data_IF_812450421499
#
_entry.id   IF_812450421499
#
_cell.length_a   1.000
_cell.length_b   1.000
_cell.length_c   1.000
_cell.angle_alpha   90.00
_cell.angle_beta   90.00
_cell.angle_gamma   90.00
#
_symmetry.space_group_name_H-M   'P 1'
#
loop_
_entity.id
_entity.type
_entity.pdbx_description
1 polymer ?
#
# COMPACT_ATOMS: atom_id res chain seq x y z
N UNK A 1 -22.23 12.15 -9.11
CA UNK A 1 -21.72 10.93 -9.33
C UNK A 1 -22.34 9.75 -10.30
N UNK A 2 -22.28 9.07 -10.89
CA UNK A 2 -22.76 8.18 -11.79
C UNK A 2 -22.09 6.34 -11.35
N UNK A 3 -22.74 5.45 -11.69
CA UNK A 3 -22.59 4.50 -10.86
C UNK A 3 -21.02 3.81 -11.69
N UNK A 4 -20.68 4.00 -12.54
CA UNK A 4 -19.82 3.71 -13.17
C UNK A 4 -18.00 4.32 -11.91
N UNK A 5 -18.56 5.72 -11.32
CA UNK A 5 -17.33 5.99 -10.76
C UNK A 5 -17.49 5.72 -9.28
N UNK A 6 -18.46 5.24 -8.72
CA UNK A 6 -19.04 4.41 -7.47
C UNK A 6 -18.66 3.29 -7.57
N UNK A 7 -17.77 2.78 -8.54
CA UNK A 7 -17.63 1.02 -8.52
C UNK A 7 -15.98 1.38 -8.83
N UNK A 8 -15.39 2.35 -9.13
CA UNK A 8 -14.13 2.71 -10.09
C UNK A 8 -13.77 2.91 -7.73
N UNK A 9 -14.55 4.01 -7.83
CA UNK A 9 -13.75 4.61 -6.00
C UNK A 9 -13.81 3.12 -5.24
N UNK A 10 -14.92 1.81 -5.23
CA UNK A 10 -15.47 0.89 -4.38
C UNK A 10 -14.13 0.46 -4.77
N UNK A 11 -13.86 0.19 -5.40
CA UNK A 11 -13.20 -1.12 -5.96
C UNK A 11 -10.77 -0.46 -5.74
N UNK A 12 -11.29 1.00 -5.96
CA UNK A 12 -10.25 1.40 -5.14
C UNK A 12 -9.89 1.29 -3.39
N UNK A 13 -11.06 1.99 -2.92
CA UNK A 13 -10.99 1.42 -1.43
C UNK A 13 -10.79 -0.11 -0.99
N UNK A 14 -11.48 -0.99 -1.90
CA UNK A 14 -11.84 -2.22 -1.46
C UNK A 14 -10.01 -2.85 -1.44
N UNK A 15 -9.85 -2.43 -2.27
CA UNK A 15 -7.75 -2.76 -3.01
C UNK A 15 -7.06 -2.43 -1.73
N UNK A 16 -7.04 -1.14 -1.29
CA UNK A 16 -6.42 -0.16 -0.30
C UNK A 16 -6.80 -0.81 0.81
N UNK A 17 -7.74 -1.43 1.38
CA UNK A 17 -7.92 -1.68 2.50
C UNK A 17 -7.87 -3.40 2.69
N UNK A 18 -7.81 -3.77 1.73
CA UNK A 18 -6.63 -5.25 2.00
C UNK A 18 -5.17 -5.18 1.68
N UNK A 19 -4.55 -4.72 1.14
CA UNK A 19 -3.56 -4.01 1.20
C UNK A 19 -2.67 -3.92 2.36
N UNK A 20 -3.42 -2.42 3.05
CA UNK A 20 -2.99 -1.89 4.32
C UNK A 20 -3.39 -3.34 5.48
N UNK A 21 -5.02 -3.71 5.30
CA UNK A 21 -4.91 -4.28 6.40
C UNK A 21 -4.58 -5.66 6.21
N UNK A 22 -3.85 -6.60 5.31
CA UNK A 22 -3.50 -7.58 5.27
C UNK A 22 -1.59 -7.19 5.82
N UNK A 23 -1.23 -6.04 5.18
CA UNK A 23 0.24 -5.64 6.19
C UNK A 23 0.05 -5.82 7.84
N UNK A 24 -1.00 -4.73 8.64
CA UNK A 24 -1.52 -5.00 9.71
C UNK A 24 -1.93 -6.05 9.99
N UNK A 25 -2.61 -7.46 9.74
CA UNK A 25 -3.10 -8.28 10.08
C UNK A 25 -1.52 -9.36 10.61
N UNK A 26 -1.03 -9.46 8.94
CA UNK A 26 0.12 -10.30 9.39
C UNK A 26 1.32 -9.47 10.29
N UNK A 27 1.38 -8.21 10.62
CA UNK A 27 2.64 -7.98 11.53
C UNK A 27 1.80 -7.79 13.04
N UNK A 28 0.51 -7.89 12.92
CA UNK A 28 0.12 -7.14 14.55
C UNK A 28 -0.52 -8.36 14.85
N UNK A 29 -1.29 -9.38 14.27
CA UNK A 29 -2.04 -10.71 14.37
C UNK A 29 -1.33 -11.82 14.63
N UNK A 30 -0.97 -12.27 12.84
CA UNK A 30 -0.19 -13.40 12.92
C UNK A 30 0.95 -13.82 13.21
N UNK A 31 1.91 -12.39 12.92
CA UNK A 31 3.55 -12.49 13.07
C UNK A 31 3.81 -12.65 15.33
N UNK A 32 2.93 -11.87 16.16
CA UNK A 32 3.02 -12.13 17.53
C UNK A 32 2.60 -13.51 17.81
N UNK A 33 1.14 -14.49 17.47
CA UNK A 33 1.02 -15.10 17.68
C UNK A 33 2.31 -16.60 17.54
N UNK A 34 2.57 -16.71 16.36
CA UNK A 34 3.38 -17.47 15.89
C UNK A 34 4.80 -17.17 16.91
N UNK A 35 5.40 -16.17 16.89
CA UNK A 35 6.55 -15.96 17.80
C UNK A 35 6.20 -16.63 19.18
N UNK A 36 4.88 -16.93 19.49
CA UNK A 36 4.91 -17.18 21.40
C UNK A 36 4.80 -18.89 21.08
N UNK A 37 3.92 -19.48 19.95
CA UNK A 37 3.73 -20.58 19.88
C UNK A 37 4.37 -21.35 18.98
N UNK A 38 5.09 -20.72 17.76
CA UNK A 38 5.47 -22.18 17.08
C UNK A 38 6.80 -22.25 17.21
N UNK A 39 7.71 -23.07 16.90
CA UNK A 39 8.97 -23.67 16.91
C UNK A 39 10.04 -22.89 15.77
N UNK A 40 11.22 -22.07 16.01
CA UNK A 40 11.97 -21.25 15.35
C UNK A 40 11.86 -21.60 13.69
N UNK A 41 12.27 -22.74 13.42
CA UNK A 41 11.98 -23.06 11.95
C UNK A 41 10.14 -23.35 11.40
N UNK A 42 9.42 -23.17 11.86
CA UNK A 42 8.05 -23.33 11.62
C UNK A 42 7.99 -21.54 11.40
N UNK A 43 8.19 -20.87 12.85
CA UNK A 43 8.16 -19.70 12.46
C UNK A 43 8.62 -18.51 10.96
N UNK A 44 9.97 -19.36 11.14
CA UNK A 44 10.86 -18.48 9.49
C UNK A 44 10.01 -18.95 8.16
N UNK A 45 9.53 -20.07 8.02
CA UNK A 45 8.86 -20.86 7.17
C UNK A 45 7.88 -20.40 6.78
N UNK A 46 6.54 -20.14 7.94
CA UNK A 46 5.36 -19.64 7.85
C UNK A 46 5.41 -18.11 7.51
N UNK A 47 6.77 -17.32 7.83
CA UNK A 47 6.44 -16.07 7.49
C UNK A 47 6.70 -15.33 5.78
N UNK A 48 7.54 -16.37 5.26
CA UNK A 48 8.28 -16.39 4.10
C UNK A 48 7.02 -17.35 3.21
N UNK A 49 6.42 -18.01 3.66
CA UNK A 49 5.23 -18.56 2.74
C UNK A 49 4.20 -17.54 2.43
N UNK A 50 3.89 -17.15 4.22
CA UNK A 50 2.70 -15.95 4.11
C UNK A 50 2.92 -14.61 3.60
N UNK A 51 4.47 -14.20 3.77
CA UNK A 51 4.68 -13.02 2.89
C UNK A 51 5.21 -13.19 1.55
N UNK A 52 5.19 -14.34 0.52
CA UNK A 52 5.19 -14.87 -0.89
C UNK A 52 3.79 -14.91 -1.37
N UNK A 53 2.63 -15.47 -0.30
CA UNK A 53 1.27 -15.60 -0.52
C UNK A 53 0.75 -14.05 -0.95
N UNK A 54 1.04 -13.01 -0.12
CA UNK A 54 0.70 -11.70 0.26
C UNK A 54 1.04 -10.81 -0.91
N UNK A 55 2.84 -10.58 -0.94
CA UNK A 55 3.14 -10.54 -2.44
C UNK A 55 2.68 -10.95 -3.62
N UNK A 56 2.31 -11.98 -3.94
CA UNK A 56 1.63 -12.72 -5.32
C UNK A 56 0.43 -11.84 -5.37
N UNK A 57 -0.45 -11.97 -4.72
CA UNK A 57 -2.34 -11.37 -4.42
C UNK A 57 -2.10 -9.47 -4.43
N UNK A 58 -1.31 -8.80 -3.57
CA UNK A 58 -0.96 -7.41 -4.09
C UNK A 58 0.13 -7.09 -4.87
N UNK A 59 1.20 -7.99 -5.55
CA UNK A 59 1.27 -7.41 -6.73
C UNK A 59 0.82 -8.00 -8.21
N UNK A 60 0.16 -8.71 -8.13
CA UNK A 60 -0.89 -9.23 -9.18
C UNK A 60 -2.29 -9.01 -9.20
N UNK A 61 -2.80 -8.50 -8.28
CA UNK A 61 -3.82 -7.93 -8.06
C UNK A 61 -4.36 -7.07 -7.85
N UNK A 62 -3.84 -6.61 -6.18
CA UNK A 62 -4.21 -5.17 -5.58
C UNK A 62 -3.65 -4.13 -6.24
N UNK A 63 -2.15 -3.99 -6.75
CA UNK A 63 -1.96 -3.00 -7.36
C UNK A 63 -2.37 -2.79 -8.25
N UNK A 64 -2.22 -3.46 -9.31
CA UNK A 64 -2.74 -3.09 -10.65
C UNK A 64 -4.02 -2.69 -10.35
N UNK A 65 -5.43 -3.03 -9.47
CA UNK A 65 -6.10 -2.46 -9.38
C UNK A 65 -6.32 -0.75 -8.66
N UNK A 66 -5.29 -0.67 -7.86
CA UNK A 66 -4.96 0.62 -7.45
C UNK A 66 -4.91 1.51 -8.58
N UNK A 67 -3.33 1.58 -9.09
CA UNK A 67 -2.66 1.82 -10.29
C UNK A 67 -4.57 2.64 -10.94
N UNK A 68 -4.49 1.27 -11.85
CA UNK A 68 -5.91 1.84 -12.77
C UNK A 68 -7.11 2.86 -12.06
N UNK A 69 -7.24 2.48 -11.14
CA UNK A 69 -8.82 3.08 -10.39
C UNK A 69 -7.99 4.56 -10.34
N UNK A 70 -6.55 4.48 -9.09
CA UNK A 70 -6.18 5.61 -9.19
C UNK A 70 -6.20 6.98 -10.03
N UNK A 71 -5.75 6.48 -11.30
CA UNK A 71 -5.38 7.51 -12.51
C UNK A 71 -6.52 7.76 -13.09
N UNK A 72 -7.96 6.91 -13.12
CA UNK A 72 -8.96 6.84 -13.33
C UNK A 72 -9.70 8.39 -12.57
N UNK A 73 -9.92 8.07 -11.26
CA UNK A 73 -10.07 8.96 -10.34
C UNK A 73 -9.17 9.98 -10.71
N UNK A 74 -8.05 10.61 -10.53
CA UNK A 74 -7.54 11.70 -10.77
C UNK A 74 -7.81 12.09 -12.18
N UNK A 75 -7.62 11.47 -13.01
CA UNK A 75 -8.74 12.22 -14.51
C UNK A 75 -9.78 12.58 -14.28
N UNK A 76 -10.47 11.66 -13.92
CA UNK A 76 -11.75 12.25 -13.37
C UNK A 76 -12.35 13.54 -12.48
N UNK A 77 -11.69 13.76 -11.65
CA UNK A 77 -11.41 14.65 -10.91
C UNK A 77 -10.61 15.96 -11.47
N UNK A 78 -10.55 16.14 -12.82
CA UNK A 78 -9.83 17.22 -13.10
C UNK A 78 -8.11 17.47 -13.24
N UNK A 79 -8.15 16.54 -12.81
CA UNK A 79 -6.46 16.43 -12.52
C UNK A 79 -5.65 16.71 -14.06
N UNK A 80 -4.69 17.78 -14.24
CA UNK A 80 -3.61 17.72 -15.44
C UNK A 80 -2.40 18.18 -15.29
N UNK A 81 -1.79 17.68 -15.94
CA UNK A 81 0.09 18.40 -15.92
C UNK A 81 -0.01 19.58 -15.31
N UNK A 82 -0.48 20.59 -15.80
CA UNK A 82 -0.80 22.19 -16.10
C UNK A 82 -1.37 22.46 -14.73
N UNK A 83 -2.57 21.60 -13.82
CA UNK A 83 -2.98 22.11 -12.72
C UNK A 83 -2.50 21.30 -11.32
N UNK A 84 -1.53 20.45 -11.59
CA UNK A 84 -1.43 19.45 -10.40
C UNK A 84 -0.81 20.32 -8.89
N UNK A 85 0.13 21.24 -9.82
CA UNK A 85 1.14 21.83 -8.90
C UNK A 85 0.81 23.44 -8.04
N UNK A 86 -0.78 23.36 -9.15
CA UNK A 86 -1.72 25.08 -8.55
C UNK A 86 -2.54 24.88 -7.58
N UNK A 87 -3.01 23.81 -7.04
CA UNK A 87 -4.21 23.48 -6.32
C UNK A 87 -3.37 22.67 -5.12
N UNK A 88 -3.84 23.04 -3.74
CA UNK A 88 -3.71 22.19 -2.46
C UNK A 88 -4.01 20.69 -2.74
N UNK A 89 -5.19 20.32 -3.70
CA UNK A 89 -5.51 18.94 -3.89
C UNK A 89 -4.69 18.32 -5.10
N UNK A 90 -3.80 19.23 -5.50
CA UNK A 90 -2.76 18.74 -6.44
C UNK A 90 -1.18 18.37 -5.60
N UNK A 91 -1.04 19.07 -4.97
CA UNK A 91 -0.01 19.27 -4.00
C UNK A 91 -0.09 17.70 -2.95
N UNK A 92 -1.22 17.63 -2.61
CA UNK A 92 -1.58 15.98 -1.60
C UNK A 92 -1.39 15.02 -2.30
N UNK A 93 -1.82 15.10 -3.65
CA UNK A 93 -2.10 13.88 -4.71
C UNK A 93 -0.54 13.58 -5.14
N UNK A 94 0.65 14.75 -5.38
CA UNK A 94 1.74 14.61 -5.94
C UNK A 94 2.28 13.52 -4.69
N UNK A 95 2.47 13.93 -3.30
CA UNK A 95 2.70 13.53 -2.63
C UNK A 95 2.32 12.20 -1.86
N UNK A 96 1.40 11.89 -2.14
CA UNK A 96 0.55 10.94 -2.31
C UNK A 96 1.05 9.71 -3.51
N UNK A 97 1.48 9.90 -4.56
CA UNK A 97 2.50 9.52 -5.49
C UNK A 97 3.84 9.12 -5.60
N UNK A 98 4.42 10.21 -4.82
CA UNK A 98 5.92 10.17 -4.28
C UNK A 98 5.76 8.82 -3.16
N UNK A 99 4.81 9.31 -2.18
CA UNK A 99 5.10 7.56 -0.98
C UNK A 99 4.44 6.51 -1.73
N UNK A 100 3.78 6.16 -2.68
CA UNK A 100 3.23 5.04 -3.17
C UNK A 100 4.71 4.74 -3.59
N UNK A 101 5.34 5.58 -4.69
CA UNK A 101 6.71 4.84 -5.50
C UNK A 101 7.31 4.34 -4.48
N UNK A 102 8.01 5.14 -3.18
CA UNK A 102 8.55 5.24 -2.26
C UNK A 102 7.99 3.43 -1.73
N UNK A 103 7.26 3.39 -1.27
CA UNK A 103 6.59 2.01 -0.73
C UNK A 103 6.76 0.78 -2.06
N UNK A 104 6.40 1.23 -3.08
CA UNK A 104 6.92 -0.05 -4.25
C UNK A 104 8.64 -0.43 -4.37
N UNK A 105 9.19 0.63 -3.97
CA UNK A 105 10.86 0.85 -4.13
C UNK A 105 10.95 -0.15 -2.59
N UNK A 106 10.44 0.11 -1.83
CA UNK A 106 10.87 -0.62 -0.42
C UNK A 106 10.04 -1.95 -0.45
N UNK A 107 9.43 -1.94 -0.97
CA UNK A 107 8.85 -3.66 -1.20
C UNK A 107 9.26 -4.48 -1.92
N UNK A 108 10.06 -3.77 -3.12
CA UNK A 108 11.20 -4.69 -3.69
C UNK A 108 11.99 -4.97 -2.96
N UNK A 109 12.58 -3.83 -2.65
CA UNK A 109 14.16 -3.94 -1.81
C UNK A 109 14.16 -5.01 -0.70
N UNK A 110 12.61 -5.14 -0.33
CA UNK A 110 12.09 -6.38 1.17
C UNK A 110 12.33 -7.94 0.32
N UNK A 111 11.70 -7.87 -0.82
CA UNK A 111 12.25 -9.55 -1.75
C UNK A 111 13.75 -9.58 -1.55
N UNK A 112 14.37 -8.62 -1.87
CA UNK A 112 15.88 -9.43 -2.51
C UNK A 112 16.66 -9.35 -0.72
N UNK A 113 16.50 -8.36 -0.03
CA UNK A 113 16.61 -7.92 1.43
C UNK A 113 16.85 -9.50 2.30
N UNK A 114 15.29 -9.93 2.21
CA UNK A 114 14.83 -11.36 2.82
C UNK A 114 15.96 -12.85 2.27
N UNK A 115 16.93 -12.24 2.04
CA UNK A 115 18.24 -13.14 1.64
C UNK A 115 19.05 -12.76 1.91
N UNK A 116 19.32 -11.45 1.94
CA UNK A 116 21.00 -10.44 2.29
C UNK A 116 21.05 -10.24 3.77
N UNK A 117 19.86 -9.65 4.21
CA UNK A 117 19.57 -8.44 5.20
C UNK A 117 19.74 -9.55 6.33
N UNK A 118 20.13 -9.13 7.64
CA UNK A 118 19.41 -9.32 8.87
C UNK A 118 18.27 -9.63 8.66
N UNK A 119 17.95 -10.42 10.16
CA UNK A 119 16.23 -10.58 10.80
C UNK A 119 16.02 -8.75 10.80
N UNK A 120 16.93 -8.18 11.98
CA UNK A 120 16.12 -7.01 12.07
C UNK A 120 16.11 -6.06 11.02
N UNK A 121 16.70 -5.79 9.80
CA UNK A 121 17.25 -5.58 8.85
C UNK A 121 16.01 -5.14 7.82
N UNK A 122 15.36 -6.65 7.92
CA UNK A 122 13.98 -7.17 7.03
C UNK A 122 13.01 -6.53 7.87
N UNK A 123 12.53 -6.59 8.96
CA UNK A 123 11.46 -6.10 9.93
C UNK A 123 11.29 -4.57 9.66
N UNK A 124 12.19 -4.00 9.93
CA UNK A 124 12.48 -3.03 9.78
C UNK A 124 12.09 -1.94 8.61
N UNK A 125 12.66 -2.58 7.54
CA UNK A 125 11.87 -2.16 6.57
C UNK A 125 10.28 -2.55 6.01
N UNK A 126 10.14 -4.09 6.60
CA UNK A 126 8.71 -3.81 6.67
C UNK A 126 7.89 -2.99 7.34
N UNK A 127 8.46 -2.43 8.34
CA UNK A 127 7.45 -1.63 9.36
C UNK A 127 7.66 -0.24 9.00
N UNK A 128 8.56 -0.35 8.36
CA UNK A 128 8.29 1.27 7.48
C UNK A 128 7.90 1.15 6.31
N UNK A 129 7.43 0.39 5.25
CA UNK A 129 6.98 0.26 4.37
C UNK A 129 5.70 0.04 4.86
N UNK A 130 4.91 -0.66 6.20
CA UNK A 130 3.37 -0.36 6.24
C UNK A 130 3.25 0.94 6.99
N UNK A 131 4.17 1.48 7.36
CA UNK A 131 3.90 2.95 7.97
C UNK A 131 3.82 3.90 6.82
N UNK A 132 4.36 3.60 5.72
CA UNK A 132 4.11 4.69 4.70
C UNK A 132 2.45 4.32 4.23
N UNK A 133 2.26 2.94 3.99
CA UNK A 133 1.14 2.49 3.77
C UNK A 133 -0.09 3.25 4.06
N UNK A 134 -0.03 3.30 5.38
CA UNK A 134 -0.64 4.00 6.40
C UNK A 134 -0.78 5.40 6.22
N UNK A 135 -0.01 6.02 5.82
CA UNK A 135 0.50 7.73 5.28
C UNK A 135 -0.56 7.96 3.87
N UNK A 136 -0.17 7.02 3.41
CA UNK A 136 -1.10 6.97 1.47
C UNK A 136 -2.51 6.75 2.05
N UNK A 137 -2.84 6.22 2.67
CA UNK A 137 -4.59 6.47 3.69
C UNK A 137 -5.16 7.31 4.07
N UNK A 138 -4.38 8.34 4.99
CA UNK A 138 -4.07 9.17 5.47
C UNK A 138 -4.25 10.87 4.54
N UNK A 139 -3.54 10.49 3.11
CA UNK A 139 -3.13 11.40 2.12
C UNK A 139 -4.41 11.47 1.40
N UNK A 140 -5.30 10.23 1.32
CA UNK A 140 -6.51 9.60 0.64
C UNK A 140 -7.53 10.36 1.64
N UNK A 141 -7.29 10.34 2.39
CA UNK A 141 -8.87 10.68 3.30
C UNK A 141 -8.42 12.29 3.32
N UNK A 142 -7.54 12.80 3.05
CA UNK A 142 -7.33 14.11 2.77
C UNK A 142 -7.91 14.98 1.34
N UNK A 143 -7.42 13.68 0.36
CA UNK A 143 -7.95 14.39 -0.76
C UNK A 143 -9.43 14.28 -1.15
N UNK A 144 -9.86 13.61 0.19
CA UNK A 144 -11.72 13.57 -0.31
C UNK A 144 -12.12 14.32 0.50
N UNK A 145 -11.48 15.31 1.36
CA UNK A 145 -12.03 16.77 1.77
C UNK A 145 -11.57 18.08 1.03
N UNK A 146 -10.54 18.13 0.09
CA UNK A 146 -10.23 18.96 -0.50
C UNK A 146 -11.00 19.27 -1.88
N UNK A 147 -11.05 20.72 -1.98
CA UNK A 147 -11.80 21.12 -3.50
C UNK A 147 -10.88 20.57 -4.69
N UNK A 148 -11.56 19.54 -5.48
CA UNK A 148 -10.79 19.37 -6.68
C UNK A 148 -10.68 20.06 -7.20
N UNK A 149 -9.88 19.97 -8.72
CA UNK A 149 -9.22 21.24 -9.43
C UNK A 149 -10.45 21.33 -10.54
#
# INVERSE_FOLDING_TARGET
MSLLWTLVLFAHIAAATLWVGGQLMLVFVMMPVMRKTARPEMLVEMARLSGRRFAKISNLGLFPVLVVTGILMAWHDGVRLSTVNSTSFGHVLEVKIVVVALVLGLAGAHGVAARRLSRRGVRSLALVTMALSVVILALAAALAVLPSP
#
